data_IF_444208346386
#
_entry.id   IF_444208346386
#
_cell.length_a   1.000
_cell.length_b   1.000
_cell.length_c   1.000
_cell.angle_alpha   90.00
_cell.angle_beta   90.00
_cell.angle_gamma   90.00
#
_symmetry.space_group_name_H-M   'P 1'
#
loop_
_entity.id
_entity.type
_entity.pdbx_description
1 polymer ?
#
# COMPACT_ATOMS: atom_id res chain seq x y z
N UNK A 1 8.84 22.33 -24.78
CA UNK A 1 8.48 22.90 -23.62
C UNK A 1 9.14 22.05 -22.64
N UNK A 2 10.81 23.09 -22.60
CA UNK A 2 11.71 23.28 -21.89
C UNK A 2 10.84 23.91 -20.35
N UNK A 3 10.73 22.28 -19.43
CA UNK A 3 10.41 22.97 -18.08
C UNK A 3 11.68 23.78 -17.70
N UNK A 4 11.71 24.97 -16.71
CA UNK A 4 13.29 25.28 -16.61
C UNK A 4 13.85 24.59 -15.19
N UNK A 5 15.21 24.00 -14.86
CA UNK A 5 15.31 23.24 -14.19
C UNK A 5 14.79 23.94 -12.56
N UNK A 6 14.89 25.34 -12.36
CA UNK A 6 13.60 25.87 -11.63
C UNK A 6 12.23 25.98 -10.90
N UNK A 7 11.85 25.20 -12.20
CA UNK A 7 10.50 25.08 -11.74
C UNK A 7 10.36 23.47 -11.80
N UNK A 8 11.30 22.60 -12.18
CA UNK A 8 11.52 20.90 -11.46
C UNK A 8 11.57 21.23 -9.88
N UNK A 9 12.91 21.97 -9.65
CA UNK A 9 13.57 21.48 -8.10
C UNK A 9 11.70 22.50 -7.42
N UNK A 10 11.20 23.68 -7.39
CA UNK A 10 9.89 23.48 -7.09
C UNK A 10 9.24 22.62 -6.47
N UNK A 11 8.74 22.12 -8.26
CA UNK A 11 7.84 21.24 -8.03
C UNK A 11 8.15 20.13 -6.89
N UNK A 12 9.52 19.60 -6.80
CA UNK A 12 10.14 18.67 -6.77
C UNK A 12 10.41 18.76 -4.83
N UNK A 13 10.61 19.86 -4.57
CA UNK A 13 10.40 20.27 -3.22
C UNK A 13 8.96 20.64 -2.75
N UNK A 14 7.77 20.91 -3.13
CA UNK A 14 6.70 20.48 -2.89
C UNK A 14 6.06 19.76 -2.79
N UNK A 15 6.30 18.69 -3.89
CA UNK A 15 6.07 17.44 -3.46
C UNK A 15 5.90 16.88 -2.00
N UNK A 16 8.25 17.22 -1.98
CA UNK A 16 8.63 16.47 -0.65
C UNK A 16 7.94 17.11 0.45
N UNK A 17 7.67 18.01 0.79
CA UNK A 17 7.16 19.05 1.60
C UNK A 17 5.89 18.91 2.53
N UNK A 18 5.10 18.71 1.19
CA UNK A 18 3.36 18.79 1.05
C UNK A 18 2.67 17.27 1.03
N UNK A 19 3.39 16.29 0.65
CA UNK A 19 3.35 15.24 0.27
C UNK A 19 3.98 13.94 1.09
N UNK A 20 5.17 14.06 1.11
CA UNK A 20 5.74 13.25 1.84
C UNK A 20 6.49 13.11 3.10
N UNK A 21 7.00 14.62 3.81
CA UNK A 21 6.90 15.11 4.93
C UNK A 21 6.27 14.56 6.03
N UNK A 22 5.03 15.20 5.81
CA UNK A 22 3.97 14.69 6.65
C UNK A 22 3.79 13.45 7.08
N UNK A 23 3.46 12.20 6.03
CA UNK A 23 3.80 10.86 6.10
C UNK A 23 4.42 10.53 7.02
N UNK A 24 5.95 11.16 7.08
CA UNK A 24 7.21 11.15 7.47
C UNK A 24 7.11 10.88 8.92
N UNK A 25 6.72 12.57 9.16
CA UNK A 25 6.26 13.80 10.25
C UNK A 25 5.68 12.41 11.75
N UNK A 26 4.70 11.71 10.99
CA UNK A 26 3.47 10.71 11.65
C UNK A 26 4.21 9.59 11.80
N UNK A 27 4.86 9.09 10.68
CA UNK A 27 6.00 7.41 11.08
C UNK A 27 6.73 8.13 12.12
N UNK A 28 7.41 8.82 12.24
CA UNK A 28 8.42 9.70 13.32
C UNK A 28 7.94 9.70 14.71
N UNK A 29 6.75 10.40 14.75
CA UNK A 29 6.05 10.51 15.61
C UNK A 29 5.70 9.27 16.69
N UNK A 30 5.38 8.12 15.72
CA UNK A 30 4.45 6.74 16.09
C UNK A 30 6.09 6.13 16.31
N UNK A 31 7.05 6.41 15.74
CA UNK A 31 8.41 5.69 16.12
C UNK A 31 8.70 5.97 17.68
N UNK A 32 9.28 7.11 17.45
CA UNK A 32 9.17 7.77 19.61
C UNK A 32 8.37 6.84 20.28
N UNK A 33 6.93 6.97 20.23
CA UNK A 33 5.94 6.50 21.08
C UNK A 33 6.07 5.18 20.97
N UNK A 34 6.24 4.13 20.29
CA UNK A 34 6.80 2.79 19.86
C UNK A 34 7.96 2.64 20.89
N UNK A 35 8.92 3.45 20.77
CA UNK A 35 10.84 3.07 21.87
C UNK A 35 10.11 3.74 23.06
N UNK A 36 9.31 4.95 23.93
CA UNK A 36 9.60 5.68 24.77
C UNK A 36 8.01 4.17 25.58
N UNK A 37 7.07 3.63 25.01
CA UNK A 37 5.89 3.04 25.34
C UNK A 37 5.83 1.24 25.12
N UNK A 38 5.39 0.49 25.89
CA UNK A 38 4.72 -0.68 25.70
C UNK A 38 3.54 -1.09 24.31
N UNK A 39 3.33 -0.67 23.55
CA UNK A 39 2.44 -0.46 22.99
C UNK A 39 2.48 -1.68 22.19
N UNK A 40 0.58 -2.39 22.40
CA UNK A 40 0.50 -3.00 21.40
C UNK A 40 -0.14 -3.46 20.05
N UNK A 41 0.78 -3.71 19.25
CA UNK A 41 0.81 -3.25 17.91
C UNK A 41 -0.72 -3.71 17.24
N UNK A 42 -0.91 -5.42 17.85
CA UNK A 42 -1.79 -5.94 17.38
C UNK A 42 -2.82 -5.10 17.45
N UNK A 43 -3.34 -4.79 18.40
CA UNK A 43 -4.91 -3.69 18.82
C UNK A 43 -4.88 -2.78 17.56
N UNK A 44 -3.53 -2.11 17.73
CA UNK A 44 -3.95 -0.84 16.57
C UNK A 44 -4.42 -0.95 15.14
N UNK A 45 -3.66 -2.70 15.02
CA UNK A 45 -4.01 -3.07 13.56
C UNK A 45 -5.31 -3.46 13.45
N UNK A 46 -6.07 -3.70 14.37
CA UNK A 46 -7.17 -4.27 14.11
C UNK A 46 -8.59 -2.92 14.44
N UNK A 47 -7.95 -1.95 15.15
CA UNK A 47 -8.50 -1.07 14.78
C UNK A 47 -8.93 -0.50 13.90
N UNK A 48 -7.55 -0.21 13.07
CA UNK A 48 -7.44 0.28 11.57
C UNK A 48 -7.91 -0.72 10.34
N UNK A 49 -7.86 -1.89 11.23
CA UNK A 49 -8.38 -2.73 9.56
C UNK A 49 -9.95 -2.79 9.81
N UNK A 50 -10.56 -3.05 10.80
CA UNK A 50 -12.03 -2.88 11.37
C UNK A 50 -12.87 -1.79 11.35
N UNK A 51 -11.93 -0.36 11.64
CA UNK A 51 -13.43 0.80 11.94
C UNK A 51 -12.90 1.62 10.88
N UNK A 52 -11.57 2.04 11.05
CA UNK A 52 -10.80 3.08 9.84
C UNK A 52 -11.17 2.72 8.53
N UNK A 53 -10.22 1.77 7.90
CA UNK A 53 -10.25 1.32 6.55
C UNK A 53 -11.81 1.09 6.00
N UNK A 54 -12.51 0.14 6.84
CA UNK A 54 -14.29 0.18 6.45
C UNK A 54 -14.73 1.71 6.29
N UNK A 55 -14.59 2.59 7.31
CA UNK A 55 -15.08 3.86 7.09
C UNK A 55 -14.66 4.55 6.09
N UNK A 56 -13.09 5.03 5.79
CA UNK A 56 -12.69 5.56 4.76
C UNK A 56 -13.15 4.76 3.38
N UNK A 57 -13.38 3.61 3.28
CA UNK A 57 -13.54 2.98 2.05
C UNK A 57 -15.32 3.60 2.07
N UNK A 58 -15.59 3.24 2.78
CA UNK A 58 -17.56 3.11 3.17
C UNK A 58 -18.00 4.76 2.19
N UNK A 59 -16.96 5.91 2.63
CA UNK A 59 -17.31 7.13 2.61
C UNK A 59 -16.74 7.39 1.10
N UNK A 60 -16.12 7.32 0.84
CA UNK A 60 -15.28 6.96 -0.54
C UNK A 60 -16.06 6.60 -1.39
N UNK A 61 -16.21 5.30 -1.40
CA UNK A 61 -17.13 4.59 -2.07
C UNK A 61 -18.84 5.10 -2.33
N UNK A 62 -18.98 5.27 -1.54
CA UNK A 62 -20.19 6.23 -1.79
C UNK A 62 -20.34 7.75 -2.42
N UNK A 63 -19.45 8.75 -1.87
CA UNK A 63 -19.05 9.40 -2.51
C UNK A 63 -19.06 9.72 -4.23
N UNK A 64 -18.41 8.26 -4.55
CA UNK A 64 -17.61 7.83 -5.89
C UNK A 64 -18.65 7.62 -6.80
N UNK A 65 -18.82 7.71 -8.10
CA UNK A 65 -19.38 6.98 -8.89
C UNK A 65 -18.47 5.43 -9.41
N UNK A 66 -19.22 4.39 -9.31
CA UNK A 66 -18.33 2.94 -9.54
C UNK A 66 -18.45 3.38 -10.97
N UNK A 67 -17.21 3.09 -12.02
CA UNK A 67 -16.82 3.04 -13.15
C UNK A 67 -16.07 2.25 -13.83
N UNK A 68 -15.74 1.67 -14.72
CA UNK A 68 -15.15 0.70 -15.51
C UNK A 68 -13.79 0.72 -14.90
N UNK A 69 -13.23 1.95 -14.56
CA UNK A 69 -11.74 2.10 -14.39
C UNK A 69 -11.61 1.28 -12.87
N UNK A 70 -12.87 1.06 -12.61
CA UNK A 70 -12.24 0.09 -10.99
C UNK A 70 -12.02 -0.62 -11.05
N UNK A 71 -12.67 -1.65 -12.16
CA UNK A 71 -12.57 -3.16 -12.42
C UNK A 71 -11.55 -2.84 -13.24
N UNK A 72 -11.06 -2.08 -13.96
CA UNK A 72 -9.66 -1.78 -14.71
C UNK A 72 -8.69 -2.09 -13.44
N UNK A 73 -8.80 -1.22 -12.48
CA UNK A 73 -7.62 -1.15 -11.77
C UNK A 73 -7.68 -2.22 -10.83
N UNK A 74 -8.90 -3.00 -10.42
CA UNK A 74 -8.32 -4.47 -10.08
C UNK A 74 -7.77 -5.54 -10.82
N UNK A 75 -8.20 -5.18 -12.09
CA UNK A 75 -7.26 -5.98 -13.56
C UNK A 75 -5.76 -5.38 -13.20
N UNK A 76 -5.77 -4.23 -13.23
CA UNK A 76 -4.17 -4.04 -13.10
C UNK A 76 -3.36 -4.79 -12.00
N UNK A 77 -3.88 -4.69 -10.93
CA UNK A 77 -3.50 -5.15 -9.29
C UNK A 77 -3.26 -6.66 -9.77
N UNK A 78 -4.01 -7.37 -10.39
CA UNK A 78 -3.88 -8.92 -10.47
C UNK A 78 -2.84 -9.05 -11.81
N UNK A 79 -2.38 -8.73 -12.74
CA UNK A 79 -1.36 -8.15 -13.89
C UNK A 79 -0.45 -8.18 -13.24
N UNK A 80 -0.25 -6.99 -12.30
CA UNK A 80 1.04 -6.65 -11.63
C UNK A 80 1.66 -7.51 -10.46
N UNK A 81 0.50 -7.69 -9.87
CA UNK A 81 0.99 -9.11 -8.99
C UNK A 81 1.55 -10.43 -9.79
N UNK A 82 1.42 -10.28 -10.88
CA UNK A 82 1.63 -11.58 -11.91
C UNK A 82 3.04 -11.06 -12.09
N UNK A 83 3.51 -10.03 -12.72
CA UNK A 83 4.44 -9.55 -13.24
C UNK A 83 5.68 -9.17 -12.37
N UNK A 84 4.88 -8.97 -10.83
CA UNK A 84 6.13 -8.82 -9.54
C UNK A 84 6.29 -10.50 -8.85
N UNK A 85 5.32 -11.60 -9.17
CA UNK A 85 6.30 -12.76 -8.87
C UNK A 85 6.44 -13.66 -10.14
N UNK A 86 6.53 -13.52 -10.76
CA UNK A 86 7.44 -13.85 -12.18
C UNK A 86 9.00 -13.18 -11.89
N UNK A 87 8.69 -11.51 -11.94
CA UNK A 87 10.18 -11.03 -11.70
C UNK A 87 10.70 -11.98 -10.34
N UNK A 88 10.14 -11.84 -9.34
CA UNK A 88 11.07 -12.07 -7.72
C UNK A 88 11.09 -13.77 -7.88
N UNK A 89 10.16 -14.78 -8.63
CA UNK A 89 10.78 -15.71 -8.95
C UNK A 89 12.12 -15.96 -9.67
N UNK A 90 11.61 -15.42 -10.90
CA UNK A 90 13.05 -15.63 -11.73
C UNK A 90 14.62 -14.63 -11.00
N UNK A 91 14.69 -13.83 -10.32
CA UNK A 91 15.60 -13.36 -9.67
C UNK A 91 16.09 -14.22 -8.50
N UNK A 92 15.09 -14.78 -7.58
CA UNK A 92 15.54 -15.62 -6.45
C UNK A 92 16.13 -16.91 -7.26
N UNK A 93 15.62 -17.16 -8.07
CA UNK A 93 16.48 -18.42 -8.63
C UNK A 93 17.82 -18.29 -9.65
N UNK A 94 17.82 -16.79 -10.07
CA UNK A 94 19.18 -16.48 -10.17
C UNK A 94 20.44 -16.72 -9.72
N UNK A 95 19.73 -15.84 -8.70
CA UNK A 95 20.68 -15.37 -7.16
C UNK A 95 21.18 -17.22 -7.05
N UNK A 96 20.15 -18.20 -6.69
CA UNK A 96 20.20 -19.29 -5.91
C UNK A 96 19.70 -19.18 -4.52
N UNK A 97 18.97 -18.52 -4.19
CA UNK A 97 18.54 -18.69 -3.03
C UNK A 97 18.14 -19.80 -2.37
N UNK A 98 18.09 -20.16 -1.10
CA UNK A 98 17.29 -21.23 -0.50
C UNK A 98 16.13 -20.84 -0.87
N UNK A 99 15.39 -21.81 -0.49
CA UNK A 99 13.62 -22.25 -0.02
C UNK A 99 13.57 -20.90 0.89
N UNK A 100 13.46 -20.81 1.79
CA UNK A 100 13.57 -19.70 3.36
C UNK A 100 13.88 -18.02 2.71
N UNK A 101 14.93 -18.13 2.14
CA UNK A 101 15.41 -16.72 1.55
C UNK A 101 14.68 -16.54 0.18
N UNK A 102 14.49 -17.39 -0.78
CA UNK A 102 13.59 -16.92 -1.76
C UNK A 102 12.49 -16.38 -1.54
N UNK A 103 11.46 -17.69 -0.47
CA UNK A 103 10.42 -17.00 0.03
C UNK A 103 10.11 -15.65 0.75
N UNK A 104 11.08 -15.27 1.34
CA UNK A 104 11.06 -13.82 1.75
C UNK A 104 11.66 -13.24 0.96
N UNK A 105 12.29 -13.25 -0.11
CA UNK A 105 12.75 -12.31 -0.74
C UNK A 105 11.39 -11.55 -2.05
N UNK A 106 10.43 -12.45 -2.25
CA UNK A 106 9.57 -12.77 -2.67
C UNK A 106 8.50 -11.68 -2.29
N UNK A 107 7.85 -12.11 -0.90
CA UNK A 107 7.25 -11.17 0.04
C UNK A 107 7.69 -10.04 0.20
N UNK A 108 9.34 -9.69 0.23
CA UNK A 108 9.43 -8.71 0.34
C UNK A 108 9.36 -7.67 -0.81
N UNK A 109 8.81 -8.43 -2.27
CA UNK A 109 8.63 -7.66 -3.32
C UNK A 109 7.10 -7.60 -3.78
N UNK A 110 6.51 -8.33 -3.54
CA UNK A 110 5.07 -8.68 -3.76
C UNK A 110 3.95 -7.75 -2.72
N UNK A 111 4.64 -8.48 -1.76
CA UNK A 111 3.74 -7.97 -0.39
C UNK A 111 4.41 -5.92 0.15
N UNK A 112 3.13 -5.14 -0.80
CA UNK A 112 3.62 -3.65 -0.72
C UNK A 112 2.19 -3.23 0.46
N UNK A 113 3.06 -1.77 1.05
CA UNK A 113 2.50 -1.65 1.68
C UNK A 113 0.98 -0.86 1.41
N UNK A 114 0.51 -1.01 0.88
CA UNK A 114 -1.07 -0.53 0.10
C UNK A 114 -2.16 -0.33 1.06
N UNK A 115 -2.22 -0.54 2.42
CA UNK A 115 -3.08 -0.38 3.26
C UNK A 115 -2.33 1.20 4.37
N UNK A 116 -1.17 0.66 4.63
CA UNK A 116 -0.66 1.58 6.19
C UNK A 116 -0.21 2.45 5.86
N UNK A 117 0.46 2.75 4.44
CA UNK A 117 1.19 3.61 3.74
C UNK A 117 0.38 4.06 2.30
N UNK A 118 0.51 3.47 1.14
CA UNK A 118 -0.62 3.81 0.32
C UNK A 118 -1.82 4.52 0.47
N UNK A 119 -3.17 3.87 0.92
CA UNK A 119 -3.83 4.75 1.41
C UNK A 119 -4.05 5.90 2.00
N UNK A 120 -3.22 5.72 2.91
CA UNK A 120 -2.98 7.76 3.02
C UNK A 120 -2.21 8.45 2.67
N UNK A 121 -0.88 7.97 1.84
CA UNK A 121 -0.18 8.73 0.71
C UNK A 121 -1.32 9.19 -0.24
N UNK A 122 -2.25 8.41 -0.72
CA UNK A 122 -2.73 8.84 -2.15
C UNK A 122 -4.02 9.65 -1.51
N UNK A 123 -4.28 9.54 -0.44
CA UNK A 123 -5.27 10.55 0.09
C UNK A 123 -4.78 11.87 0.44
N UNK A 124 -3.22 11.84 0.58
CA UNK A 124 -2.40 12.84 0.89
C UNK A 124 -2.30 13.86 -0.44
N UNK A 125 -1.97 13.18 -1.49
CA UNK A 125 -1.47 13.78 -2.67
C UNK A 125 -2.68 14.12 -3.37
N UNK A 126 -3.80 13.35 -3.64
CA UNK A 126 -4.98 14.36 -3.99
C UNK A 126 -5.89 14.92 -3.47
N UNK A 127 -5.61 15.21 -2.17
CA UNK A 127 -6.48 15.70 -1.51
C UNK A 127 -7.36 16.97 -2.03
N UNK A 128 -6.18 17.88 -2.35
CA UNK A 128 -6.68 19.10 -2.99
C UNK A 128 -7.33 18.90 -4.56
N UNK A 129 -7.51 17.54 -4.92
CA UNK A 129 -8.07 17.43 -6.47
C UNK A 129 -9.56 17.25 -6.44
N UNK A 130 -9.76 17.84 -7.62
CA UNK A 130 -11.27 17.11 -7.74
C UNK A 130 -11.81 15.92 -8.01
N UNK A 131 -10.45 14.64 -8.22
CA UNK A 131 -10.41 13.63 -8.29
C UNK A 131 -9.87 13.13 -7.03
N UNK A 132 -9.80 13.42 -5.66
CA UNK A 132 -10.04 13.32 -4.82
C UNK A 132 -10.43 11.56 -4.14
N UNK A 133 -12.18 11.96 -4.33
CA UNK A 133 -13.10 10.66 -4.16
C UNK A 133 -12.40 9.41 -4.86
N UNK A 134 -11.89 9.51 -6.62
CA UNK A 134 -11.78 8.91 -7.29
C UNK A 134 -10.34 8.43 -6.99
N UNK A 135 -9.57 8.84 -6.81
CA UNK A 135 -8.14 7.97 -6.30
C UNK A 135 -8.37 7.48 -5.32
N UNK A 136 -9.00 8.02 -4.25
CA UNK A 136 -8.79 6.68 -3.23
C UNK A 136 -9.82 5.33 -3.08
N UNK A 137 -10.77 5.81 -4.14
CA UNK A 137 -11.59 4.57 -4.09
C UNK A 137 -10.74 3.26 -5.10
N UNK A 138 -9.88 4.08 -6.14
CA UNK A 138 -8.77 3.36 -6.92
C UNK A 138 -7.64 2.36 -6.18
N UNK A 139 -7.39 3.39 -5.00
CA UNK A 139 -6.80 2.84 -4.22
C UNK A 139 -7.16 1.40 -3.10
N UNK A 140 -8.46 1.88 -2.92
CA UNK A 140 -9.19 -0.01 -2.15
C UNK A 140 -9.66 -0.66 -3.12
N UNK A 141 -9.27 -0.39 -4.86
CA UNK A 141 -9.17 -1.77 -5.37
C UNK A 141 -8.11 -2.49 -5.70
N UNK A 142 -6.95 -1.74 -5.38
CA UNK A 142 -5.73 -2.01 -4.97
C UNK A 142 -5.63 -2.91 -3.93
N UNK A 143 -5.72 -2.31 -2.59
CA UNK A 143 -6.14 -3.13 -1.21
C UNK A 143 -6.24 -4.47 -1.09
N UNK A 144 -7.58 -4.29 -1.85
CA UNK A 144 -8.13 -5.38 -2.05
C UNK A 144 -7.43 -6.68 -2.64
N UNK A 145 -6.81 -6.55 -3.73
CA UNK A 145 -5.69 -7.55 -4.21
C UNK A 145 -4.47 -7.90 -3.42
N UNK A 146 -3.88 -6.68 -2.77
CA UNK A 146 -2.78 -6.77 -1.76
C UNK A 146 -3.35 -8.03 -0.88
N UNK A 147 -4.26 -7.45 0.21
CA UNK A 147 -5.07 -8.39 1.00
C UNK A 147 -5.08 -9.68 0.78
N UNK A 148 -5.93 -10.00 -0.35
CA UNK A 148 -5.60 -11.45 -0.52
C UNK A 148 -4.55 -11.86 -0.97
N UNK A 149 -3.48 -11.53 -1.84
CA UNK A 149 -2.21 -11.85 -1.53
C UNK A 149 -1.43 -11.96 -0.72
N UNK A 150 -1.46 -11.20 0.37
CA UNK A 150 -0.81 -11.49 1.16
C UNK A 150 -1.33 -12.58 2.52
N UNK A 151 -2.46 -13.35 2.62
CA UNK A 151 -3.16 -14.16 2.94
C UNK A 151 -3.42 -15.38 2.13
N UNK A 152 -2.76 -15.77 1.30
CA UNK A 152 -2.29 -16.68 0.16
C UNK A 152 -0.87 -17.07 -0.31
N UNK A 153 -0.39 -16.02 -1.49
CA UNK A 153 0.89 -16.13 -1.78
C UNK A 153 1.85 -15.78 -0.91
N UNK A 154 1.30 -14.36 -0.05
CA UNK A 154 2.35 -14.36 1.27
C UNK A 154 2.72 -15.29 2.16
N UNK A 155 2.00 -16.26 2.83
CA UNK A 155 1.46 -17.27 3.45
C UNK A 155 2.04 -18.56 3.05
N UNK A 156 2.35 -19.05 1.64
CA UNK A 156 2.94 -19.70 0.88
C UNK A 156 4.20 -19.25 0.82
N UNK A 157 4.80 -18.38 0.52
CA UNK A 157 5.64 -18.23 0.43
C UNK A 157 7.19 -18.10 1.79
N UNK A 158 6.40 -18.30 2.73
CA UNK A 158 6.87 -18.22 4.09
C UNK A 158 6.81 -19.74 4.23
N UNK A 159 6.45 -20.64 3.77
CA UNK A 159 6.49 -22.30 4.14
C UNK A 159 5.09 -22.95 4.60
N UNK A 160 4.02 -22.03 4.03
CA UNK A 160 2.55 -23.01 4.43
C UNK A 160 3.02 -23.98 3.50
N UNK A 161 3.09 -25.13 3.60
CA UNK A 161 3.30 -26.35 2.27
C UNK A 161 2.27 -26.47 1.22
N UNK A 162 0.95 -25.94 1.51
CA UNK A 162 -0.44 -25.85 0.46
C UNK A 162 -0.75 -24.69 0.67
N UNK A 163 -1.24 -24.25 -0.93
CA UNK A 163 -2.10 -23.12 -0.50
C UNK A 163 -3.55 -24.12 -0.64
N UNK A 164 -4.22 -23.46 0.24
CA UNK A 164 -5.71 -23.96 0.59
C UNK A 164 -6.88 -22.68 0.13
N UNK A 165 -6.96 -23.15 -0.98
CA UNK A 165 -7.91 -22.42 -1.93
C UNK A 165 -9.59 -22.20 -0.87
N UNK A 166 -9.76 -22.99 0.02
CA UNK A 166 -10.85 -22.74 0.76
C UNK A 166 -10.98 -21.94 1.91
N UNK A 167 -9.43 -22.02 2.46
CA UNK A 167 -8.88 -21.28 3.99
C UNK A 167 -8.90 -19.80 3.37
N UNK A 168 -8.13 -19.70 1.76
CA UNK A 168 -7.95 -18.29 1.27
C UNK A 168 -9.18 -17.49 1.10
N UNK A 169 -10.21 -17.98 0.52
CA UNK A 169 -11.79 -17.63 0.09
C UNK A 169 -12.32 -17.31 1.92
N UNK A 170 -12.14 -18.12 2.29
CA UNK A 170 -12.69 -17.94 4.01
C UNK A 170 -12.09 -16.82 4.55
N UNK A 171 -10.88 -16.55 4.87
CA UNK A 171 -10.10 -15.00 4.93
C UNK A 171 -10.71 -14.22 4.47
N UNK A 172 -10.83 -14.01 3.12
CA UNK A 172 -11.33 -12.89 2.09
C UNK A 172 -13.19 -12.80 2.80
N UNK A 173 -13.91 -13.47 2.80
CA UNK A 173 -14.90 -13.57 3.58
C UNK A 173 -15.66 -12.71 4.86
N UNK A 174 -14.28 -12.74 5.72
CA UNK A 174 -14.08 -12.33 6.78
C UNK A 174 -13.02 -11.10 6.91
N UNK A 175 -12.95 -10.36 5.61
CA UNK A 175 -12.69 -8.99 5.53
C UNK A 175 -13.52 -7.96 5.48
N UNK A 176 -13.78 -7.00 6.38
CA UNK A 176 -14.62 -5.81 6.62
C UNK A 176 -14.76 -5.54 5.23
N UNK A 177 -13.83 -4.87 4.43
CA UNK A 177 -13.43 -4.08 3.00
C UNK A 177 -14.76 -4.64 2.14
N UNK A 178 -14.70 -6.01 2.15
CA UNK A 178 -15.65 -6.14 1.45
C UNK A 178 -17.40 -5.99 1.37
N UNK A 179 -17.10 -6.74 3.02
CA UNK A 179 -19.12 -5.91 3.31
C UNK A 179 -18.78 -4.69 2.92
N UNK A 180 -18.21 -3.67 3.95
CA UNK A 180 -17.86 -1.88 3.44
C UNK A 180 -18.58 -1.76 1.71
N UNK A 181 -17.19 -2.29 0.78
CA UNK A 181 -17.83 -2.54 -0.76
C UNK A 181 -19.29 -2.43 -1.24
N UNK A 182 -19.88 -3.78 -0.61
CA UNK A 182 -21.42 -3.97 -1.19
C UNK A 182 -22.22 -3.41 -0.26
N UNK A 183 -22.03 -2.83 1.01
CA UNK A 183 -22.92 -1.92 1.92
C UNK A 183 -22.94 -0.40 0.98
N UNK A 184 -21.98 -0.09 0.49
CA UNK A 184 -22.18 1.25 -0.04
C UNK A 184 -22.58 1.29 -1.20
N UNK A 185 -22.37 0.20 -2.15
CA UNK A 185 -23.20 0.38 -3.08
C UNK A 185 -24.48 -0.13 -3.40
N UNK A 186 -24.86 -1.49 -2.08
CA UNK A 186 -26.64 -1.11 -2.33
C UNK A 186 -26.90 -0.01 -1.53
N UNK A 187 -26.61 0.62 -1.00
CA UNK A 187 -27.31 1.93 -0.22
C UNK A 187 -26.91 3.27 -1.43
N UNK A 188 -26.32 3.27 -1.93
CA UNK A 188 -26.24 3.34 -3.37
C UNK A 188 -27.96 3.80 -3.79
N UNK A 189 -27.99 2.45 -4.22
CA UNK A 189 -29.33 2.19 -4.78
C UNK A 189 -30.58 2.07 -3.82
N UNK A 190 -30.65 2.71 -2.53
CA UNK A 190 -31.80 3.45 -2.06
C UNK A 190 -31.99 4.94 -1.91
N UNK A 191 -33.13 4.96 -1.88
CA UNK A 191 -33.60 6.74 -2.37
C UNK A 191 -33.34 7.21 -0.79
N UNK A 192 -32.22 7.19 0.07
CA UNK A 192 -31.88 7.28 1.29
C UNK A 192 -30.93 8.21 1.33
N UNK A 193 -30.49 9.51 1.25
CA UNK A 193 -29.54 10.41 1.61
C UNK A 193 -28.74 10.19 2.95
N UNK A 194 -28.29 9.13 2.70
CA UNK A 194 -27.09 8.88 4.11
C UNK A 194 -26.46 9.91 4.79
N UNK A 195 -26.02 11.24 4.00
CA UNK A 195 -25.41 12.61 4.23
C UNK A 195 -25.77 13.23 5.29
N UNK A 196 -27.30 13.09 5.04
CA UNK A 196 -28.52 13.72 6.34
C UNK A 196 -28.57 13.40 7.38
N UNK A 197 -27.91 12.01 7.63
CA UNK A 197 -28.70 10.93 8.42
C UNK A 197 -27.34 11.54 9.88
N UNK A 198 -28.01 11.05 11.05
CA UNK A 198 -26.50 11.16 12.19
C UNK A 198 -25.99 10.30 12.12
N UNK A 199 -25.96 9.22 11.80
CA UNK A 199 -24.79 8.39 11.48
C UNK A 199 -23.54 8.78 10.51
N UNK A 200 -24.05 9.58 10.00
CA UNK A 200 -22.88 10.28 8.89
C UNK A 200 -21.64 10.89 9.46
N UNK A 201 -21.96 12.13 10.18
CA UNK A 201 -20.73 12.34 11.30
C UNK A 201 -20.04 11.70 11.71
N UNK A 202 -20.28 10.83 12.46
CA UNK A 202 -19.49 9.52 13.05
C UNK A 202 -18.88 8.84 12.15
N UNK A 203 -19.21 8.46 10.94
CA UNK A 203 -18.37 8.05 9.71
C UNK A 203 -17.69 8.53 9.29
N UNK A 204 -17.79 10.00 8.92
CA UNK A 204 -16.44 10.97 8.38
C UNK A 204 -15.81 11.23 9.30
N UNK A 205 -15.88 11.22 11.16
CA UNK A 205 -14.96 11.67 11.88
C UNK A 205 -13.71 9.87 11.63
N UNK A 206 -14.01 8.80 11.47
CA UNK A 206 -13.45 7.80 11.67
C UNK A 206 -12.87 8.00 10.43
N UNK A 207 -13.03 8.09 9.43
CA UNK A 207 -12.70 8.56 7.71
C UNK A 207 -11.22 9.33 7.91
N UNK A 208 -11.38 10.41 8.35
CA UNK A 208 -10.46 11.65 8.94
C UNK A 208 -9.25 11.71 9.86
N UNK A 209 -9.76 10.31 10.95
CA UNK A 209 -8.61 9.76 11.96
C UNK A 209 -7.44 8.73 10.77
N UNK A 210 -8.26 8.68 9.70
CA UNK A 210 -7.18 7.07 9.77
C UNK A 210 -6.56 6.95 8.93
N UNK A 211 -5.77 8.33 8.42
CA UNK A 211 -4.36 8.77 8.01
C UNK A 211 -3.23 8.63 8.99
N UNK A 212 -3.96 9.47 10.08
CA UNK A 212 -2.92 9.86 11.14
C UNK A 212 -2.85 8.17 11.79
N UNK A 213 -3.57 7.46 12.27
CA UNK A 213 -3.49 6.23 12.71
C UNK A 213 -3.10 5.43 11.96
N UNK A 214 -3.08 4.85 10.74
CA UNK A 214 -2.34 4.35 9.97
C UNK A 214 -0.67 4.31 10.14
N UNK A 215 -0.30 6.34 10.25
CA UNK A 215 1.12 6.12 10.05
C UNK A 215 1.42 6.11 11.07
N UNK A 216 0.93 6.78 12.01
CA UNK A 216 1.34 6.55 13.48
C UNK A 216 1.74 5.06 13.94
N UNK A 217 0.63 4.19 13.75
CA UNK A 217 0.68 2.81 14.05
C UNK A 217 2.16 2.41 13.65
N UNK A 218 2.52 2.22 11.97
CA UNK A 218 3.55 2.54 10.90
C UNK A 218 4.80 2.48 11.96
N UNK A 219 5.01 3.72 12.41
CA UNK A 219 5.97 4.42 13.13
C UNK A 219 6.51 3.24 14.49
N UNK A 220 5.08 3.12 14.96
CA UNK A 220 5.24 2.11 16.02
C UNK A 220 6.06 0.52 15.61
N UNK A 221 5.07 0.19 14.54
CA UNK A 221 5.48 -1.28 14.27
C UNK A 221 7.07 -1.46 13.78
N UNK A 222 7.52 0.04 13.00
CA UNK A 222 9.44 0.29 12.65
C UNK A 222 10.03 0.26 13.93
N UNK A 223 9.95 1.10 15.40
CA UNK A 223 10.35 0.84 16.29
C UNK A 223 10.75 -0.02 17.04
N UNK A 224 10.18 -1.29 16.71
CA UNK A 224 10.49 -2.59 17.41
C UNK A 224 11.68 -3.49 16.27
N UNK A 225 11.87 -3.04 15.07
CA UNK A 225 12.70 -3.18 14.31
C UNK A 225 14.11 -2.98 14.62
N UNK A 226 15.63 -4.28 14.86
CA UNK A 226 16.59 -3.73 14.83
C UNK A 226 17.55 -3.44 13.82
N UNK A 227 17.83 -2.61 13.31
CA UNK A 227 18.87 -1.96 12.48
C UNK A 227 19.97 -2.33 11.94
N UNK A 228 20.17 -3.64 11.18
CA UNK A 228 21.47 -4.28 10.73
C UNK A 228 21.80 -3.57 8.99
N UNK A 229 23.16 -3.23 9.30
CA UNK A 229 23.38 -2.68 7.61
C UNK A 229 24.17 -3.83 7.08
N UNK A 230 24.21 -5.33 6.92
CA UNK A 230 25.34 -6.55 6.84
C UNK A 230 24.57 -7.34 5.65
N UNK A 231 23.72 -6.93 5.06
CA UNK A 231 23.32 -8.07 4.29
C UNK A 231 23.11 -7.76 2.92
N UNK A 232 23.79 -8.24 1.79
CA UNK A 232 23.46 -7.69 0.57
C UNK A 232 22.19 -7.87 -0.10
N UNK A 233 21.61 -8.83 0.29
CA UNK A 233 20.31 -9.15 -0.06
C UNK A 233 19.01 -8.54 0.30
N UNK A 234 19.21 -7.69 1.26
CA UNK A 234 18.05 -6.38 1.87
C UNK A 234 18.36 -5.48 1.25
N UNK A 235 19.64 -5.01 0.46
CA UNK A 235 19.74 -3.85 -0.34
C UNK A 235 19.20 -4.05 -1.87
N UNK A 236 19.46 -5.57 -2.12
CA UNK A 236 18.92 -5.96 -3.92
C UNK A 236 17.41 -6.13 -3.95
N UNK A 237 17.02 -6.40 -2.30
CA UNK A 237 15.51 -6.52 -2.19
C UNK A 237 14.64 -4.62 -2.42
N UNK A 238 15.84 -4.26 -1.61
CA UNK A 238 14.76 -2.90 -1.76
C UNK A 238 14.91 -2.08 -3.12
N UNK A 239 16.21 -2.33 -3.28
CA UNK A 239 16.31 -2.05 -5.03
C UNK A 239 15.15 -2.58 -6.31
N UNK A 240 14.92 -3.64 -6.33
CA UNK A 240 13.54 -4.08 -6.64
C UNK A 240 12.20 -3.77 -6.30
N UNK A 241 12.21 -3.54 -4.69
CA UNK A 241 10.71 -2.88 -4.28
C UNK A 241 10.48 -1.30 -5.12
N UNK A 242 11.21 -1.00 -4.58
CA UNK A 242 11.52 0.56 -4.98
C UNK A 242 11.90 1.32 -5.89
N UNK A 243 12.99 0.67 -6.66
CA UNK A 243 13.17 0.70 -8.54
C UNK A 243 12.22 0.29 -9.72
N UNK A 244 12.94 -1.31 -9.35
CA UNK A 244 12.60 -2.28 -10.56
C UNK A 244 10.83 -2.71 -10.39
N UNK A 245 10.20 -2.48 -9.26
CA UNK A 245 8.28 -2.81 -8.96
C UNK A 245 7.96 -1.23 -9.58
N UNK A 246 8.48 0.07 -9.02
CA UNK A 246 7.92 1.10 -10.28
C UNK A 246 7.92 0.69 -11.61
N UNK A 247 9.01 0.77 -12.13
CA UNK A 247 9.47 0.28 -13.77
C UNK A 247 8.65 -0.75 -14.12
N UNK A 248 8.30 -2.20 -13.57
CA UNK A 248 7.44 -3.08 -14.44
C UNK A 248 5.68 -2.61 -13.74
N UNK A 249 5.15 -1.52 -13.24
CA UNK A 249 4.08 -1.00 -12.90
C UNK A 249 4.31 0.04 -13.90
N UNK A 250 4.90 0.94 -14.31
CA UNK A 250 5.00 1.94 -15.72
C UNK A 250 4.62 0.86 -16.85
N UNK A 251 5.27 0.08 -16.90
CA UNK A 251 5.32 -1.21 -18.15
C UNK A 251 4.42 -1.52 -17.92
N UNK A 252 3.60 -1.88 -17.37
CA UNK A 252 2.20 -2.89 -17.21
C UNK A 252 1.03 -1.33 -17.21
N UNK A 253 1.26 -0.18 -16.87
CA UNK A 253 0.18 0.72 -17.14
C UNK A 253 -0.05 0.92 -18.43
N UNK A 254 1.19 1.11 -18.98
CA UNK A 254 1.14 1.46 -20.52
C UNK A 254 1.05 0.37 -21.19
N UNK A 255 1.09 -0.98 -21.19
CA UNK A 255 0.38 -2.23 -21.71
C UNK A 255 -0.88 -2.13 -21.62
N UNK A 256 -1.06 -1.92 -20.84
CA UNK A 256 -3.00 -1.93 -20.14
C UNK A 256 -3.71 -0.28 -20.73
N UNK A 257 -2.96 0.64 -21.49
CA UNK A 257 -3.46 1.63 -21.95
C UNK A 257 -4.42 2.43 -21.52
N UNK A 258 -3.46 2.54 -19.70
CA UNK A 258 -4.18 3.57 -18.34
C UNK A 258 -3.53 4.56 -18.63
N UNK A 259 -4.32 5.37 -18.49
CA UNK A 259 -4.10 6.91 -18.57
C UNK A 259 -4.72 7.73 -17.54
N UNK A 260 -3.90 9.51 -17.54
CA UNK A 260 -4.75 10.23 -16.43
C UNK A 260 -4.20 10.04 -15.13
N UNK A 261 -5.29 10.67 -14.17
CA UNK A 261 -5.30 9.90 -12.64
C UNK A 261 -5.28 8.69 -12.27
N UNK A 262 -5.71 7.81 -12.94
CA UNK A 262 -5.91 6.02 -12.77
C UNK A 262 -4.21 5.87 -12.55
N UNK A 263 -3.63 6.32 -13.85
CA UNK A 263 -2.45 5.84 -14.24
C UNK A 263 -1.37 6.26 -12.65
N UNK A 264 -1.84 7.81 -12.68
CA UNK A 264 -0.98 8.53 -11.59
C UNK A 264 -1.16 7.65 -10.03
N UNK A 265 -2.33 7.38 -9.91
CA UNK A 265 -2.68 6.79 -8.77
C UNK A 265 -1.85 5.19 -8.75
N UNK A 266 -2.14 4.61 -9.97
CA UNK A 266 -1.63 3.16 -9.91
C UNK A 266 -0.01 2.81 -9.92
N UNK A 267 0.85 4.10 -10.32
CA UNK A 267 1.79 3.74 -10.48
C UNK A 267 2.44 4.51 -9.03
N UNK A 268 2.07 5.64 -8.37
CA UNK A 268 2.46 5.66 -7.25
C UNK A 268 1.98 4.80 -6.10
N UNK A 269 0.52 3.68 -6.15
CA UNK A 269 0.27 3.14 -5.18
C UNK A 269 1.55 1.68 -5.49
N UNK A 270 2.18 1.49 -6.43
CA UNK A 270 2.48 0.26 -6.91
C UNK A 270 4.76 0.48 -6.61
N UNK A 271 4.91 1.68 -6.20
CA UNK A 271 5.67 2.41 -5.79
C UNK A 271 5.95 2.72 -4.71
N UNK A 272 4.86 2.61 -3.54
CA UNK A 272 5.52 1.90 -2.07
C UNK A 272 5.84 1.24 -1.41
N UNK A 273 6.40 1.28 -0.21
CA UNK A 273 7.21 0.24 0.34
C UNK A 273 6.94 -0.97 0.85
N UNK A 274 7.64 -1.37 1.41
CA UNK A 274 7.09 -3.20 1.57
C UNK A 274 6.65 -3.04 2.99
N UNK A 275 5.20 -3.87 2.68
CA UNK A 275 4.38 -3.66 3.71
C UNK A 275 4.86 -4.40 5.00
N UNK A 276 4.32 -4.21 6.44
CA UNK A 276 5.09 -4.90 7.29
C UNK A 276 4.29 -6.06 7.60
N UNK A 277 3.72 -6.80 7.09
CA UNK A 277 3.19 -7.73 6.87
C UNK A 277 3.67 -9.10 6.20
N UNK A 278 4.64 -8.36 5.53
CA UNK A 278 5.72 -9.08 4.67
C UNK A 278 6.70 -9.89 6.38
N UNK A 279 7.36 -8.74 7.49
CA UNK A 279 7.79 -8.90 8.31
C UNK A 279 7.31 -9.58 9.50
N UNK A 280 5.76 -9.26 9.20
CA UNK A 280 4.61 -10.23 10.50
C UNK A 280 4.55 -11.92 10.23
N UNK A 281 4.57 -11.79 8.78
CA UNK A 281 4.14 -13.40 8.55
C UNK A 281 5.61 -14.12 8.57
N UNK A 282 6.51 -13.88 8.57
CA UNK A 282 8.20 -14.38 8.72
C UNK A 282 8.83 -14.17 9.93
N UNK A 283 8.30 -13.40 10.96
CA UNK A 283 8.03 -13.77 12.50
C UNK A 283 7.12 -14.95 13.04
N UNK A 284 5.91 -14.92 12.51
CA UNK A 284 4.64 -16.06 12.80
C UNK A 284 5.12 -16.96 11.86
N UNK A 285 6.19 -17.46 11.57
CA UNK A 285 6.31 -18.55 11.06
C UNK A 285 7.58 -19.07 10.68
N UNK A 286 8.81 -18.44 11.96
CA UNK A 286 10.16 -18.24 11.69
C UNK A 286 10.32 -18.38 10.42
N UNK A 287 10.82 -17.81 9.33
CA UNK A 287 11.13 -17.45 8.39
C UNK A 287 12.14 -16.51 7.78
N UNK A 288 13.52 -16.47 7.95
CA UNK A 288 14.01 -15.25 7.23
C UNK A 288 13.31 -13.57 8.14
N UNK A 289 13.05 -13.28 9.44
CA UNK A 289 12.33 -12.82 10.35
C UNK A 289 13.14 -11.43 10.33
N UNK A 290 14.61 -11.70 10.36
CA UNK A 290 15.87 -10.52 10.48
C UNK A 290 15.74 -9.55 9.61
N UNK A 291 15.88 -10.67 8.04
CA UNK A 291 16.04 -9.85 6.74
C UNK A 291 14.43 -9.35 6.37
N UNK A 292 13.72 -9.95 6.39
CA UNK A 292 12.00 -9.48 6.40
C UNK A 292 12.07 -8.24 7.08
N UNK A 293 12.29 -8.04 8.11
CA UNK A 293 12.01 -6.50 9.16
C UNK A 293 13.43 -5.59 8.71
N UNK A 294 14.23 -5.90 8.32
CA UNK A 294 15.18 -5.09 7.47
C UNK A 294 14.37 -4.65 6.49
N UNK A 295 14.16 -5.16 5.40
CA UNK A 295 13.80 -4.71 4.12
C UNK A 295 12.50 -3.99 4.04
N UNK A 296 11.46 -4.64 5.35
CA UNK A 296 10.79 -3.59 5.80
C UNK A 296 10.76 -1.85 6.01
N UNK A 297 11.97 -2.06 6.77
CA UNK A 297 12.84 -0.72 7.20
C UNK A 297 12.91 -0.07 6.40
N UNK A 298 14.14 -0.68 5.79
CA UNK A 298 14.61 0.15 4.49
C UNK A 298 14.26 0.63 3.50
N UNK A 299 13.17 -0.28 3.19
CA UNK A 299 12.61 0.50 2.02
C UNK A 299 11.30 1.61 2.69
N UNK A 300 10.69 1.36 3.44
CA UNK A 300 10.04 2.21 3.96
C UNK A 300 10.98 3.98 4.69
N UNK A 301 12.37 3.83 4.84
CA UNK A 301 13.04 5.19 4.90
C UNK A 301 13.52 5.06 3.40
N UNK A 302 13.82 4.73 2.67
CA UNK A 302 14.19 5.06 1.58
C UNK A 302 13.07 5.63 0.32
N UNK A 303 11.99 5.50 1.06
CA UNK A 303 10.76 5.47 0.16
C UNK A 303 10.53 7.30 0.35
N UNK A 304 10.98 7.71 0.74
CA UNK A 304 11.08 9.41 1.08
C UNK A 304 11.68 9.92 0.03
N UNK A 305 12.67 9.45 -0.73
CA UNK A 305 13.39 9.73 -2.09
C UNK A 305 12.72 9.59 -2.94
N UNK A 306 12.10 7.93 -3.14
CA UNK A 306 11.78 7.04 -4.57
C UNK A 306 10.30 7.96 -4.55
N UNK A 307 9.57 7.92 -3.51
CA UNK A 307 7.88 8.07 -4.03
C UNK A 307 7.93 9.68 -3.88
N UNK A 308 9.38 10.28 -3.69
CA UNK A 308 9.02 12.00 -4.53
C UNK A 308 8.81 12.25 -5.55
N UNK A 309 9.93 11.41 -6.51
CA UNK A 309 10.69 11.07 -7.64
C UNK A 309 9.25 10.83 -8.40
N UNK A 310 8.57 9.45 -7.63
CA UNK A 310 7.81 8.85 -8.44
C UNK A 310 6.01 9.41 -8.58
N UNK A 311 5.91 10.46 -7.67
CA UNK A 311 4.95 10.76 -7.31
C UNK A 311 5.15 12.17 -9.11
N UNK A 312 6.55 13.27 -8.77
CA UNK A 312 6.74 13.93 -9.56
C UNK A 312 6.62 13.37 -11.18
N UNK A 313 7.13 12.19 -10.95
CA UNK A 313 7.16 11.61 -13.11
C UNK A 313 5.55 11.19 -13.33
N UNK A 314 5.03 10.82 -12.35
CA UNK A 314 3.60 10.50 -12.49
C UNK A 314 2.71 11.76 -13.00
N UNK A 315 2.96 13.13 -12.69
CA UNK A 315 2.40 14.44 -13.67
C UNK A 315 2.61 14.33 -14.27
N UNK A 316 4.22 14.34 -14.97
CA UNK A 316 4.75 14.46 -16.35
C UNK A 316 4.22 13.37 -17.33
N UNK A 317 4.02 12.40 -16.87
CA UNK A 317 4.23 10.73 -17.89
C UNK A 317 2.62 10.87 -18.08
N UNK A 318 1.70 11.24 -16.78
CA UNK A 318 0.02 10.80 -17.15
C UNK A 318 -0.41 12.09 -16.75
N UNK A 319 -0.71 13.38 -17.80
CA UNK A 319 -1.16 14.30 -17.31
C UNK A 319 -2.59 14.17 -17.63
N UNK A 320 -3.45 14.53 -17.16
CA UNK A 320 -4.97 15.09 -17.00
C UNK A 320 -5.44 16.15 -17.49
#
# INVERSE_FOLDING_TARGET
>A
MTVSVEATVNIFLYILMNNIAPVFILIFLGFILGKKFKLDIYSFSKIIFFIYVPALAFVKLYETKIEAEHLKALLYAVIYLAVLVTFSTLFSRLRKHSTALGGAFQNSILLYNSANFGLPLITLVFKDSPYAAFAVSLQIMVLLVQNISTNTIGLFNAGRSRLNIGESLKTILKMPAIYTIAAALLLKCVPLDLTKTFVWPAIVYLKDGMVSMALVTLGIQLSKTKFEFKHVEVYLATFARLLIGPALAFVTIYLMNIHGIMAQVLLISSSVPTAVNAALIAVELDNEKDFSSQVVMTTTLLSAVTLTVVIYLSTILFKV
#
